data_IF_404204907394
#
_entry.id   IF_404204907394
#
_cell.length_a   1.000
_cell.length_b   1.000
_cell.length_c   1.000
_cell.angle_alpha   90.00
_cell.angle_beta   90.00
_cell.angle_gamma   90.00
#
_symmetry.space_group_name_H-M   'P 1'
#
loop_
_entity.id
_entity.type
_entity.pdbx_description
1 polymer ?
#
# COMPACT_ATOMS: atom_id res chain seq x y z
N UNK A 1 -5.56 9.66 8.07
CA UNK A 1 -4.27 10.06 7.86
C UNK A 1 -3.85 9.18 6.55
N UNK A 2 -4.00 9.61 5.72
CA UNK A 2 -3.46 8.03 4.58
C UNK A 2 -2.42 8.06 4.59
N UNK A 3 -1.81 6.79 4.38
CA UNK A 3 -0.62 5.27 4.96
C UNK A 3 -0.14 5.38 3.11
N UNK A 4 1.14 5.35 2.79
CA UNK A 4 1.12 4.85 1.39
C UNK A 4 2.19 3.78 1.65
N UNK A 5 2.09 2.72 1.51
CA UNK A 5 2.82 1.57 1.11
C UNK A 5 3.46 1.23 -0.80
N UNK A 6 4.49 1.20 -0.61
CA UNK A 6 5.12 0.75 -1.92
C UNK A 6 5.16 -0.59 -2.37
N UNK A 7 4.44 -0.86 -3.36
CA UNK A 7 4.41 -2.07 -3.57
C UNK A 7 6.05 -2.68 -4.36
N UNK A 8 6.34 -3.87 -4.15
CA UNK A 8 7.26 -4.49 -5.16
C UNK A 8 7.33 -4.19 -6.44
N UNK A 9 8.68 -4.26 -7.19
CA UNK A 9 8.76 -3.04 -8.39
C UNK A 9 8.46 -4.49 -9.45
N UNK A 10 7.96 -5.78 -8.90
CA UNK A 10 7.82 -7.00 -9.91
C UNK A 10 6.07 -7.34 -9.50
N UNK A 11 5.46 -6.14 -8.82
CA UNK A 11 4.09 -6.32 -8.59
C UNK A 11 3.40 -6.01 -10.33
N UNK A 12 2.53 -6.96 -10.97
CA UNK A 12 2.30 -6.63 -12.13
C UNK A 12 0.64 -6.55 -11.66
N UNK A 13 0.44 -5.58 -12.89
CA UNK A 13 -1.53 -4.58 -12.75
C UNK A 13 -2.26 -5.64 -12.38
N UNK A 14 -2.05 -6.69 -12.66
CA UNK A 14 -3.21 -8.13 -12.19
C UNK A 14 -3.28 -8.30 -10.66
N UNK A 15 -2.02 -8.47 -10.06
CA UNK A 15 -1.94 -8.51 -8.48
C UNK A 15 -2.22 -7.09 -7.79
N UNK A 16 -1.82 -6.27 -8.58
CA UNK A 16 -2.74 -4.95 -8.05
C UNK A 16 -4.23 -4.87 -7.72
N UNK A 17 -4.88 -5.38 -9.11
CA UNK A 17 -6.12 -5.59 -9.21
C UNK A 17 -6.97 -6.49 -7.50
N UNK A 18 -5.88 -7.77 -7.68
CA UNK A 18 -6.02 -8.45 -6.83
C UNK A 18 -6.29 -7.77 -5.06
N UNK A 19 -5.36 -7.06 -4.94
CA UNK A 19 -4.67 -6.37 -4.17
C UNK A 19 -6.14 -5.47 -3.58
N UNK A 20 -6.58 -4.57 -5.01
CA UNK A 20 -7.42 -4.20 -4.70
C UNK A 20 -8.97 -4.37 -4.39
N UNK A 21 -8.91 -5.73 -4.81
CA UNK A 21 -10.33 -6.62 -4.18
C UNK A 21 -10.22 -7.12 -3.16
N UNK A 22 -9.00 -7.91 -2.61
CA UNK A 22 -9.18 -7.67 -1.49
C UNK A 22 -8.81 -6.72 -0.05
N UNK A 23 -8.11 -5.43 -0.55
CA UNK A 23 -8.95 -4.39 0.55
C UNK A 23 -10.33 -4.19 0.20
N UNK A 24 -11.62 -4.61 -0.43
CA UNK A 24 -12.38 -3.84 -1.07
C UNK A 24 -13.52 -4.72 0.04
N UNK A 25 -13.00 -6.11 -0.14
CA UNK A 25 -13.35 -7.05 1.01
C UNK A 25 -13.52 -7.09 2.09
N UNK A 26 -11.98 -6.80 2.66
CA UNK A 26 -11.48 -6.89 4.25
C UNK A 26 -10.84 -5.56 4.66
N UNK A 27 -10.84 -4.67 3.42
CA UNK A 27 -9.97 -3.33 4.55
C UNK A 27 -11.27 -2.97 4.72
N UNK A 28 -11.02 -1.87 6.17
CA UNK A 28 -12.00 -1.28 7.09
C UNK A 28 -12.08 0.36 5.71
N UNK A 29 -11.91 0.44 5.39
CA UNK A 29 -11.40 2.52 4.73
C UNK A 29 -11.21 2.53 3.11
N UNK A 30 -11.42 3.56 2.87
CA UNK A 30 -10.85 3.79 1.77
C UNK A 30 -9.70 3.65 1.05
N UNK A 31 -9.25 2.68 -0.04
CA UNK A 31 -8.22 2.74 -0.68
C UNK A 31 -7.65 3.13 -2.22
N UNK A 32 -6.44 3.57 -2.28
CA UNK A 32 -6.16 4.17 -3.72
C UNK A 32 -5.14 3.13 -4.10
N UNK A 33 -5.39 2.55 -5.38
CA UNK A 33 -3.56 2.52 -5.82
C UNK A 33 -3.33 3.16 -7.44
N UNK A 34 -2.05 3.50 -7.03
CA UNK A 34 -1.80 4.58 -8.21
C UNK A 34 -0.09 3.99 -8.65
N UNK A 35 0.44 4.27 -9.80
CA UNK A 35 1.24 3.49 -10.24
C UNK A 35 2.50 4.95 -10.48
N UNK A 36 3.69 4.76 -9.79
CA UNK A 36 4.76 5.90 -9.87
C UNK A 36 5.73 4.95 -10.93
N UNK A 37 7.06 6.14 -10.93
CA UNK A 37 8.17 5.74 -12.03
C UNK A 37 8.82 4.59 -11.87
N UNK A 38 8.72 4.03 -9.98
CA UNK A 38 9.31 3.22 -9.41
C UNK A 38 8.34 2.14 -8.90
N UNK A 39 7.14 2.36 -9.34
CA UNK A 39 6.37 1.05 -9.42
C UNK A 39 5.24 1.79 -8.62
N UNK A 40 4.24 0.10 -8.15
CA UNK A 40 2.75 0.42 -7.85
C UNK A 40 2.86 1.09 -6.29
N UNK A 41 2.35 1.73 -5.76
CA UNK A 41 1.80 2.57 -4.50
C UNK A 41 0.41 2.31 -3.95
N UNK A 42 -0.07 2.08 -2.69
CA UNK A 42 -1.31 1.90 -2.51
C UNK A 42 -1.42 2.70 -1.21
N UNK A 43 -2.37 3.56 -1.35
CA UNK A 43 -2.74 4.37 -0.46
C UNK A 43 -3.75 4.05 0.21
N UNK A 44 -3.58 3.83 1.52
CA UNK A 44 -5.06 3.31 2.78
C UNK A 44 -5.06 4.27 3.73
N UNK A 45 -6.47 4.58 4.34
CA UNK A 45 -6.54 5.12 5.18
C UNK A 45 -6.36 4.85 6.93
N UNK A 46 -6.26 3.52 6.97
CA UNK A 46 -6.29 2.69 8.29
C UNK A 46 -4.69 1.75 8.16
N UNK A 47 -4.24 2.19 9.39
CA UNK A 47 -3.40 1.46 10.19
C UNK A 47 -3.50 -0.21 10.41
N UNK A 48 -4.87 -0.58 10.16
CA UNK A 48 -5.49 -1.59 9.98
C UNK A 48 -5.23 -2.35 9.04
N UNK A 49 -5.05 -1.76 7.50
CA UNK A 49 -5.10 -2.16 6.28
C UNK A 49 -3.96 -2.15 6.18
N UNK A 50 -3.30 -1.38 6.72
CA UNK A 50 -1.52 -1.75 6.29
C UNK A 50 -1.04 -2.97 7.27
N UNK A 51 -1.69 -3.52 8.34
CA UNK A 51 -1.05 -4.55 8.97
C UNK A 51 -1.46 -5.80 8.67
N UNK A 52 -3.05 -5.87 7.72
CA UNK A 52 -3.40 -6.32 6.89
C UNK A 52 -2.57 -7.27 5.59
N UNK A 53 -2.42 -6.04 4.87
CA UNK A 53 -1.58 -6.05 3.61
C UNK A 53 -0.55 -6.34 4.20
N UNK A 54 0.41 -6.05 4.86
CA UNK A 54 1.62 -6.64 5.76
C UNK A 54 1.85 -8.33 5.88
N UNK A 55 0.72 -8.54 6.72
CA UNK A 55 0.29 -9.48 7.34
C UNK A 55 0.31 -10.66 5.67
N UNK A 56 -0.47 -10.31 5.34
CA UNK A 56 -1.22 -11.96 4.37
C UNK A 56 -0.26 -11.36 3.15
N UNK A 57 0.52 -10.20 2.41
CA UNK A 57 1.11 -10.14 1.77
C UNK A 57 2.73 -9.45 1.70
N UNK A 58 3.32 -10.10 2.78
CA UNK A 58 4.55 -9.56 3.10
C UNK A 58 5.75 -9.43 2.00
N UNK A 59 5.97 -10.68 1.09
CA UNK A 59 6.29 -10.47 -0.16
C UNK A 59 6.26 -9.55 -1.20
N UNK A 60 4.78 -8.95 -0.98
CA UNK A 60 4.25 -7.97 -2.42
C UNK A 60 4.92 -6.20 -1.75
N UNK A 61 4.28 -6.15 -0.46
CA UNK A 61 4.55 -5.08 0.11
C UNK A 61 5.67 -4.90 0.68
N UNK A 62 6.32 -4.21 -0.06
CA UNK A 62 8.07 -3.81 0.30
C UNK A 62 8.03 -3.34 1.49
N UNK A 63 9.03 -3.44 2.68
CA UNK A 63 8.61 -3.23 3.93
C UNK A 63 9.58 -1.45 3.72
N UNK A 64 10.22 -1.00 2.68
CA UNK A 64 10.26 0.61 2.77
C UNK A 64 9.01 1.22 2.88
N UNK A 65 8.12 0.99 4.19
CA UNK A 65 7.60 2.30 4.87
C UNK A 65 8.54 2.33 5.92
N UNK A 66 9.87 3.27 4.99
CA UNK A 66 10.51 3.94 6.43
C UNK A 66 9.77 5.20 6.52
N UNK A 67 9.09 5.10 7.34
CA UNK A 67 8.80 6.71 8.14
C UNK A 67 9.03 7.63 7.80
N UNK A 68 8.37 8.21 6.19
CA UNK A 68 8.35 9.49 5.78
C UNK A 68 7.04 9.99 6.44
N UNK A 69 7.34 10.40 8.16
CA UNK A 69 6.65 11.51 8.56
C UNK A 69 7.53 12.50 7.91
N UNK A 70 6.83 13.32 6.91
CA UNK A 70 6.56 14.91 6.69
C UNK A 70 6.92 15.62 7.49
N UNK A 71 8.12 15.45 8.21
CA UNK A 71 8.61 16.98 9.04
C UNK A 71 8.60 17.29 7.53
N UNK A 72 8.23 18.34 7.62
CA UNK A 72 7.87 19.55 6.67
C UNK A 72 8.80 20.85 7.08
N UNK A 73 9.89 20.73 6.30
CA UNK A 73 11.31 21.85 6.83
C UNK A 73 10.69 22.83 6.12
N UNK A 74 10.20 23.95 7.43
CA UNK A 74 10.68 25.60 7.45
C UNK A 74 12.08 26.02 7.22
#
# INVERSE_FOLDING_TARGET
MFIQLKLHRDVSRKTAAQLRGYLADFGAGPHRIFWRDDGAVIEVEHADDVQLLRSEFPNIVSHENEDRQTGFPW
#
